data_IF_523556576237
#
_entry.id   IF_523556576237
#
_cell.length_a   1.000
_cell.length_b   1.000
_cell.length_c   1.000
_cell.angle_alpha   90.00
_cell.angle_beta   90.00
_cell.angle_gamma   90.00
#
_symmetry.space_group_name_H-M   'P 1'
#
loop_
_entity.id
_entity.type
_entity.pdbx_description
1 polymer ?
#
# COMPACT_ATOMS: atom_id res chain seq x y z
N UNK A 1 0.32 11.80 -6.33
CA UNK A 1 0.19 12.80 -5.04
C UNK A 1 1.97 12.85 -5.23
N UNK A 2 2.94 12.15 -4.76
CA UNK A 2 4.35 12.31 -4.34
C UNK A 2 4.66 13.66 -5.84
N UNK A 3 4.56 13.50 -6.91
CA UNK A 3 4.86 14.31 -8.03
C UNK A 3 4.51 15.78 -7.83
N UNK A 4 3.59 15.52 -7.37
CA UNK A 4 2.31 17.33 -6.91
C UNK A 4 3.16 17.59 -5.66
N UNK A 5 2.94 16.95 -4.76
CA UNK A 5 3.48 17.97 -3.53
C UNK A 5 5.16 17.93 -3.40
N UNK A 6 5.54 17.28 -3.85
CA UNK A 6 7.72 16.65 -3.88
C UNK A 6 8.08 16.70 -5.03
N UNK A 7 7.70 16.79 -6.17
CA UNK A 7 8.38 16.92 -7.34
C UNK A 7 8.82 15.81 -7.85
N UNK A 8 8.49 14.36 -7.12
CA UNK A 8 8.76 12.68 -7.27
C UNK A 8 8.34 12.66 -8.62
N UNK A 9 8.78 11.92 -10.04
CA UNK A 9 8.03 11.38 -10.82
C UNK A 9 8.43 9.88 -10.61
N UNK A 10 7.30 9.62 -11.55
CA UNK A 10 7.18 7.80 -11.56
C UNK A 10 7.81 7.89 -12.73
N UNK A 11 8.55 6.71 -12.02
CA UNK A 11 9.20 6.42 -13.36
C UNK A 11 8.66 4.69 -14.08
N UNK A 12 8.73 4.09 -15.37
CA UNK A 12 7.63 3.35 -16.02
C UNK A 12 9.00 2.41 -15.82
N UNK A 13 8.15 0.52 -15.41
CA UNK A 13 8.80 -0.41 -15.40
C UNK A 13 8.52 -0.94 -16.65
N UNK A 14 9.59 -1.60 -16.88
CA UNK A 14 9.77 -2.74 -17.91
C UNK A 14 9.00 -3.37 -18.27
N UNK A 15 8.46 -4.08 -17.27
CA UNK A 15 7.09 -5.18 -17.02
C UNK A 15 6.12 -4.88 -15.77
N UNK A 16 4.75 -5.30 -15.96
CA UNK A 16 3.70 -5.48 -14.80
C UNK A 16 4.11 -5.81 -14.11
N UNK A 17 4.50 -4.77 -12.93
CA UNK A 17 4.26 -6.01 -11.33
C UNK A 17 3.19 -5.95 -10.91
N UNK A 18 2.82 -7.33 -11.07
CA UNK A 18 1.69 -7.97 -10.49
C UNK A 18 1.63 -9.13 -9.80
N UNK A 19 1.44 -9.27 -8.55
CA UNK A 19 1.24 -10.21 -7.65
C UNK A 19 1.59 -9.84 -6.49
N UNK A 20 1.47 -10.49 -4.87
CA UNK A 20 1.92 -10.36 -3.34
C UNK A 20 3.08 -10.56 -3.25
N UNK A 21 3.70 -9.26 -2.79
CA UNK A 21 5.20 -9.35 -2.42
C UNK A 21 5.38 -9.09 -0.82
N UNK A 22 6.36 -9.62 -0.53
CA UNK A 22 7.24 -9.09 0.82
C UNK A 22 7.67 -8.05 1.10
N UNK A 23 7.74 -7.62 2.46
CA UNK A 23 7.85 -6.04 2.33
C UNK A 23 8.60 -6.29 3.61
N UNK A 24 9.21 -5.14 4.42
CA UNK A 24 9.45 -5.06 5.44
C UNK A 24 9.50 -4.12 6.02
N UNK A 25 9.29 -3.54 7.38
CA UNK A 25 9.14 -2.33 8.36
C UNK A 25 10.22 -1.93 8.43
N UNK A 26 10.80 -0.30 7.92
CA UNK A 26 11.96 0.06 8.46
C UNK A 26 11.39 1.07 9.97
N UNK A 27 10.67 1.32 10.19
CA UNK A 27 10.34 1.97 11.13
C UNK A 27 8.80 1.86 11.90
N UNK A 28 9.77 0.79 12.75
CA UNK A 28 8.95 -0.16 13.94
C UNK A 28 7.87 0.33 14.60
N UNK A 29 8.39 2.11 15.04
CA UNK A 29 8.18 3.03 16.39
C UNK A 29 6.88 3.83 15.40
N UNK A 30 6.69 3.86 13.98
CA UNK A 30 5.59 4.78 13.95
C UNK A 30 4.21 4.54 14.01
N UNK A 31 3.51 5.20 13.83
CA UNK A 31 2.07 4.94 14.25
C UNK A 31 1.51 4.40 13.04
N UNK A 32 1.68 4.57 11.72
CA UNK A 32 1.14 3.70 11.00
C UNK A 32 1.62 2.11 11.04
N UNK A 33 3.04 1.88 11.20
CA UNK A 33 3.07 0.64 10.96
C UNK A 33 3.25 0.11 12.88
N UNK A 34 2.44 0.81 13.52
CA UNK A 34 2.15 0.12 14.98
C UNK A 34 1.72 -1.23 14.44
N UNK A 35 2.26 -2.12 15.26
CA UNK A 35 1.77 -3.89 15.37
C UNK A 35 1.64 -4.38 14.46
N UNK A 36 2.68 -4.24 13.31
CA UNK A 36 3.22 -4.83 12.24
C UNK A 36 4.35 -5.60 12.67
N UNK A 37 4.29 -7.12 11.66
CA UNK A 37 5.31 -7.73 11.92
C UNK A 37 6.77 -7.16 11.22
N UNK A 38 7.62 -7.86 11.42
CA UNK A 38 9.14 -7.29 10.87
C UNK A 38 8.79 -7.19 9.15
N UNK A 39 7.87 -8.20 8.85
CA UNK A 39 7.92 -8.64 7.68
C UNK A 39 5.99 -8.77 7.02
N UNK A 40 5.95 -8.40 6.16
CA UNK A 40 4.29 -8.76 5.79
C UNK A 40 4.21 -8.50 4.39
N UNK A 41 3.51 -8.96 3.75
CA UNK A 41 2.81 -9.34 2.38
C UNK A 41 1.74 -8.31 1.96
N UNK A 42 2.07 -7.97 0.45
CA UNK A 42 1.41 -6.10 -0.04
C UNK A 42 0.88 -6.90 -1.39
N UNK A 43 -0.31 -6.94 -2.16
CA UNK A 43 -1.05 -7.03 -3.49
C UNK A 43 -0.24 -5.72 -4.25
N UNK A 44 0.52 -5.57 -5.07
CA UNK A 44 0.97 -5.05 -6.27
C UNK A 44 0.15 -5.25 -7.61
N UNK A 45 -0.29 -4.23 -8.65
CA UNK A 45 -1.08 -4.33 -9.81
C UNK A 45 -0.51 -2.61 -10.21
N UNK A 46 0.86 -2.88 -11.03
CA UNK A 46 1.56 -1.24 -11.79
C UNK A 46 2.38 -1.28 -12.56
N UNK A 47 2.29 -0.34 -13.53
CA UNK A 47 3.54 -0.28 -14.75
C UNK A 47 4.20 0.95 -14.33
N UNK A 48 4.10 1.18 -13.38
CA UNK A 48 5.26 2.40 -12.70
C UNK A 48 5.75 2.30 -11.64
N UNK A 49 6.67 2.66 -10.86
CA UNK A 49 7.43 3.22 -9.40
C UNK A 49 7.74 4.39 -9.33
N UNK A 50 8.48 4.50 -8.22
CA UNK A 50 9.14 5.54 -7.72
C UNK A 50 10.04 5.35 -7.18
N UNK A 51 11.13 6.26 -7.29
CA UNK A 51 13.10 6.06 -7.06
C UNK A 51 12.57 6.59 -5.30
N UNK A 52 13.77 5.50 -5.03
CA UNK A 52 13.87 5.17 -3.37
C UNK A 52 14.72 6.82 -2.90
N UNK A 53 15.81 6.56 -3.68
CA UNK A 53 17.09 7.83 -3.11
C UNK A 53 15.79 9.34 -3.45
N UNK A 54 14.99 9.73 -4.76
CA UNK A 54 14.03 11.02 -4.77
C UNK A 54 13.21 10.98 -3.30
N UNK A 55 12.39 10.00 -3.00
CA UNK A 55 12.00 10.18 -1.43
C UNK A 55 13.05 10.63 -0.31
N UNK A 56 14.07 9.88 -0.26
CA UNK A 56 15.17 10.10 0.80
C UNK A 56 15.63 11.64 1.01
N UNK A 57 16.25 12.13 -0.54
CA UNK A 57 16.45 13.47 -0.76
C UNK A 57 15.08 14.25 -0.41
N UNK A 58 14.20 14.26 0.46
CA UNK A 58 12.80 15.16 1.19
C UNK A 58 13.34 14.57 2.25
N UNK A 59 13.75 15.52 2.86
CA UNK A 59 13.77 15.79 4.67
C UNK A 59 12.21 15.68 4.98
N UNK A 60 11.35 15.98 4.49
CA UNK A 60 10.07 15.78 4.75
C UNK A 60 9.43 14.25 4.69
N UNK A 61 9.89 13.67 3.94
CA UNK A 61 9.69 12.37 3.76
C UNK A 61 10.05 11.48 4.46
N UNK A 62 9.47 10.07 5.29
CA UNK A 62 9.64 9.04 5.70
C UNK A 62 9.43 8.02 5.17
N UNK A 63 10.53 6.78 4.85
CA UNK A 63 9.82 5.65 3.80
C UNK A 63 9.94 4.65 5.49
N UNK A 64 8.65 4.13 5.37
CA UNK A 64 8.38 3.14 6.60
C UNK A 64 8.20 1.66 6.50
N UNK A 65 8.01 1.58 5.15
CA UNK A 65 7.80 -0.07 4.86
C UNK A 65 8.38 -0.04 2.90
N UNK A 66 9.18 -1.01 2.66
CA UNK A 66 9.74 -1.27 1.52
C UNK A 66 9.53 -2.99 1.00
N UNK A 67 9.80 -3.25 -0.32
CA UNK A 67 10.18 -4.50 -0.42
C UNK A 67 11.58 -4.44 -1.62
N UNK A 68 12.23 -5.66 -1.39
CA UNK A 68 13.47 -6.02 -2.39
C UNK A 68 12.78 -5.63 -3.56
N UNK A 69 11.57 -6.69 -4.18
CA UNK A 69 11.14 -6.48 -5.80
C UNK A 69 10.32 -5.77 -5.95
N UNK A 70 9.25 -5.08 -5.05
CA UNK A 70 8.29 -3.95 -5.68
C UNK A 70 9.03 -2.69 -5.18
N UNK A 71 10.15 -2.18 -4.07
CA UNK A 71 10.43 -1.27 -4.30
C UNK A 71 9.70 -0.44 -2.66
N UNK A 72 9.65 0.88 -2.50
CA UNK A 72 9.04 1.43 -1.83
C UNK A 72 7.62 1.27 -1.19
N UNK A 73 6.65 1.04 -0.61
CA UNK A 73 5.58 0.70 0.02
C UNK A 73 4.61 1.69 0.11
N UNK A 74 5.67 2.04 1.70
CA UNK A 74 4.92 3.22 2.48
C UNK A 74 5.10 4.07 2.52
N UNK A 75 5.21 5.56 2.38
CA UNK A 75 5.70 6.50 2.76
C UNK A 75 4.76 7.50 3.67
N UNK A 76 5.93 8.71 4.30
CA UNK A 76 4.45 9.39 5.03
C UNK A 76 5.39 10.82 5.00
N UNK A 77 5.12 11.62 5.41
CA UNK A 77 5.13 13.14 6.05
C UNK A 77 5.25 12.71 7.60
N UNK A 78 6.21 13.24 8.50
CA UNK A 78 6.44 13.45 10.13
C UNK A 78 5.12 13.74 10.32
N UNK A 79 4.19 14.57 10.05
CA UNK A 79 3.34 14.81 10.84
C UNK A 79 2.10 14.00 10.01
N UNK A 80 2.26 12.79 9.30
CA UNK A 80 1.18 12.13 9.02
C UNK A 80 -0.12 12.87 7.93
N UNK A 81 0.19 13.99 7.77
CA UNK A 81 -1.07 14.83 7.01
C UNK A 81 -0.81 13.96 5.68
N UNK A 82 0.09 13.34 5.22
CA UNK A 82 0.42 12.78 3.99
C UNK A 82 1.16 11.45 3.95
N UNK A 83 -0.03 10.65 3.06
CA UNK A 83 0.33 9.11 3.30
C UNK A 83 0.16 8.33 1.73
N UNK A 84 1.31 8.33 1.33
CA UNK A 84 1.52 7.48 0.09
C UNK A 84 1.46 6.02 0.23
N UNK A 85 0.85 5.45 -0.27
CA UNK A 85 0.77 3.86 -0.42
C UNK A 85 1.24 3.41 -2.03
N UNK A 86 2.06 2.60 -2.28
CA UNK A 86 2.31 2.42 -3.63
C UNK A 86 1.42 0.54 -3.94
N UNK A 87 1.51 0.13 -3.28
CA UNK A 87 0.18 -1.49 -2.99
C UNK A 87 -1.04 -1.41 -3.01
N UNK A 88 -1.38 -2.20 -3.10
CA UNK A 88 -3.23 -2.32 -2.80
C UNK A 88 -3.22 -3.43 -1.93
N UNK A 89 -3.35 -2.66 -1.13
CA UNK A 89 -3.67 -3.27 0.74
C UNK A 89 -5.33 -3.72 0.63
N UNK A 90 -5.98 -2.73 0.26
CA UNK A 90 -7.48 -2.95 0.08
C UNK A 90 -8.15 -3.90 -1.22
N UNK A 91 -6.89 -4.65 -1.92
CA UNK A 91 -7.75 -5.82 -2.86
C UNK A 91 -8.83 -7.32 -1.93
N UNK A 92 -9.35 -7.59 -2.52
CA UNK A 92 -9.78 -8.55 -2.30
C UNK A 92 -9.58 -10.07 -2.87
N UNK A 93 -9.49 -10.87 -2.20
CA UNK A 93 -8.84 -12.18 -3.11
C UNK A 93 -8.75 -12.22 -4.19
N UNK A 94 -10.07 -12.44 -5.14
CA UNK A 94 -9.91 -12.47 -6.45
C UNK A 94 -9.48 -11.09 -6.91
N UNK A 95 -9.12 -9.78 -6.77
CA UNK A 95 -8.73 -8.82 -7.96
C UNK A 95 -7.68 -8.93 -9.26
N UNK A 96 -6.53 -9.88 -8.31
CA UNK A 96 -5.22 -10.19 -9.19
C UNK A 96 -5.76 -11.19 -10.50
N UNK A 97 -6.81 -12.61 -10.02
CA UNK A 97 -7.13 -13.40 -10.79
C UNK A 97 -8.07 -12.35 -12.00
N UNK A 98 -9.38 -11.68 -11.65
CA UNK A 98 -9.54 -10.68 -12.48
C UNK A 98 -8.99 -10.16 -13.40
N UNK A 99 -8.04 -9.22 -12.90
CA UNK A 99 -7.22 -8.64 -13.80
C UNK A 99 -6.27 -9.54 -14.59
N UNK A 100 -5.97 -10.89 -14.70
CA UNK A 100 -5.15 -11.45 -15.38
C UNK A 100 -5.92 -11.64 -16.38
N UNK A 101 -7.03 -12.60 -15.48
CA UNK A 101 -8.09 -12.98 -17.19
C UNK A 101 -8.63 -12.14 -17.84
N UNK A 102 -8.92 -10.99 -17.51
CA UNK A 102 -9.60 -10.11 -18.30
C UNK A 102 -7.76 -9.72 -19.23
N UNK A 103 -6.84 -9.20 -18.69
CA UNK A 103 -5.86 -8.67 -19.92
C UNK A 103 -5.30 -10.37 -20.48
N UNK A 104 -5.54 -11.53 -20.49
CA UNK A 104 -5.51 -12.57 -21.34
C UNK A 104 -6.70 -12.54 -22.44
N UNK A 105 -8.38 -12.10 -21.87
CA UNK A 105 -9.23 -11.79 -22.77
C UNK A 105 -9.08 -11.18 -23.67
N UNK A 106 -7.88 -9.75 -23.97
CA UNK A 106 -7.97 -8.84 -24.53
C UNK A 106 -6.56 -9.53 -25.26
N UNK A 107 -6.14 -10.45 -25.25
CA UNK A 107 -4.98 -11.04 -26.24
C UNK A 107 -3.83 -10.40 -26.12
N UNK A 108 -3.94 -9.44 -24.62
CA UNK A 108 -2.49 -9.68 -24.10
C UNK A 108 -1.60 -10.79 -23.36
N UNK A 109 -0.56 -11.02 -23.29
CA UNK A 109 0.40 -11.73 -22.76
C UNK A 109 0.78 -11.39 -20.86
N UNK A 110 -0.03 -11.25 -20.11
CA UNK A 110 0.22 -11.37 -18.78
C UNK A 110 1.20 -11.81 -18.16
N UNK A 111 2.34 -11.91 -17.51
CA UNK A 111 2.74 -12.79 -16.75
C UNK A 111 1.73 -13.15 -15.35
N UNK A 112 1.95 -14.56 -14.83
CA UNK A 112 1.29 -14.89 -13.58
C UNK A 112 1.74 -13.98 -12.46
N UNK A 113 0.26 -13.12 -11.71
CA UNK A 113 0.90 -12.80 -10.52
C UNK A 113 1.66 -13.24 -9.55
N UNK A 114 2.56 -12.95 -9.07
CA UNK A 114 3.71 -13.85 -8.49
C UNK A 114 3.12 -13.83 -6.88
N UNK A 115 3.55 -14.92 -6.55
CA UNK A 115 3.46 -15.28 -5.40
C UNK A 115 1.57 -15.11 -4.79
N UNK A 116 1.08 -15.27 -5.64
CA UNK A 116 -0.64 -15.01 -5.42
C UNK A 116 -0.92 -16.28 -5.26
N UNK A 117 -1.19 -17.00 -6.54
CA UNK A 117 -2.05 -18.33 -6.65
C UNK A 117 -0.87 -19.16 -5.77
N UNK A 118 -1.75 -20.68 -5.07
CA UNK A 118 -1.02 -21.41 -4.83
C UNK A 118 0.22 -22.27 -5.98
N UNK A 119 1.40 -22.62 -5.56
CA UNK A 119 2.72 -22.78 -5.87
C UNK A 119 2.74 -22.43 -7.87
N UNK A 120 1.92 -20.78 -8.05
CA UNK A 120 2.25 -19.58 -9.07
C UNK A 120 0.90 -20.77 -10.13
N UNK A 121 0.19 -21.48 -10.05
CA UNK A 121 -0.61 -21.81 -10.98
C UNK A 121 -1.73 -21.31 -10.92
N UNK A 122 -2.05 -20.70 -12.32
CA UNK A 122 -3.41 -20.18 -12.21
C UNK A 122 -5.03 -20.54 -12.18
N UNK A 123 -4.64 -22.48 -12.08
CA UNK A 123 -5.78 -23.34 -11.65
C UNK A 123 -6.23 -23.11 -10.63
N UNK A 124 -5.15 -22.86 -9.33
CA UNK A 124 -5.08 -22.98 -8.35
C UNK A 124 -5.67 -21.75 -7.43
N UNK A 125 -6.16 -21.66 -6.22
CA UNK A 125 -7.34 -20.98 -5.43
C UNK A 125 -5.81 -19.87 -5.19
N UNK A 126 -6.29 -18.85 -4.98
CA UNK A 126 -5.51 -17.31 -4.43
C UNK A 126 -5.40 -17.81 -3.06
N UNK A 127 -4.15 -17.40 -3.01
CA UNK A 127 -3.59 -17.92 -1.49
C UNK A 127 -3.09 -15.78 -0.74
N UNK A 128 -4.72 -15.63 0.13
CA UNK A 128 -4.68 -14.57 0.58
C UNK A 128 -3.48 -14.25 1.77
N UNK A 129 -2.55 -13.16 2.21
CA UNK A 129 -1.57 -13.21 3.24
C UNK A 129 -1.43 -11.64 3.50
N UNK A 130 -2.18 -10.81 3.02
CA UNK A 130 -2.41 -9.15 3.61
C UNK A 130 -3.22 -8.68 3.94
N UNK A 131 -4.41 -9.29 4.34
CA UNK A 131 -5.42 -8.57 5.28
C UNK A 131 -5.42 -8.08 6.35
N UNK A 132 -4.53 -8.55 6.94
CA UNK A 132 -4.53 -8.47 8.58
C UNK A 132 -3.78 -6.68 8.69
N UNK A 133 -2.24 -6.99 7.79
CA UNK A 133 -1.42 -6.05 7.87
C UNK A 133 -2.39 -4.87 7.01
N UNK A 134 -2.89 -4.89 5.68
CA UNK A 134 -4.30 -3.92 5.55
C UNK A 134 -5.36 -3.67 6.61
N UNK A 135 -5.89 -4.21 7.28
CA UNK A 135 -6.84 -4.00 8.41
C UNK A 135 -6.12 -2.63 9.47
N UNK A 136 -4.71 -3.44 10.04
CA UNK A 136 -3.96 -2.79 10.57
C UNK A 136 -3.50 -1.32 10.91
N UNK A 137 -3.06 -1.19 9.33
CA UNK A 137 -2.39 -0.08 8.47
C UNK A 137 -3.82 0.95 8.33
N UNK A 138 -5.19 0.74 7.98
CA UNK A 138 -6.17 1.52 7.97
C UNK A 138 -6.61 2.05 9.39
N UNK A 139 -6.82 1.13 10.06
CA UNK A 139 -7.03 1.12 11.51
C UNK A 139 -5.70 2.08 12.56
N UNK A 140 -4.52 2.25 12.20
CA UNK A 140 -3.64 2.96 12.55
C UNK A 140 -3.91 4.27 12.02
N UNK A 141 -4.03 4.52 10.74
CA UNK A 141 -4.38 5.25 9.99
C UNK A 141 -5.72 6.52 10.47
N UNK A 142 -6.76 5.51 10.52
CA UNK A 142 -8.08 6.46 11.39
C UNK A 142 -7.46 6.82 12.29
N UNK A 143 -7.15 6.16 13.87
CA UNK A 143 -6.77 6.12 15.21
C UNK A 143 -5.97 7.22 15.51
N UNK A 144 -4.82 7.59 14.43
CA UNK A 144 -3.51 8.32 14.85
C UNK A 144 -3.52 9.73 14.11
N UNK A 145 -4.18 9.51 12.67
CA UNK A 145 -3.95 10.33 11.91
C UNK A 145 -5.10 11.05 11.22
N UNK A 146 -6.12 10.73 11.89
CA UNK A 146 -7.56 10.75 11.27
C UNK A 146 -8.22 11.50 12.79
N UNK A 147 -9.00 10.67 13.57
CA UNK A 147 -9.46 10.56 14.80
C UNK A 147 -8.74 12.05 15.95
N UNK A 148 -7.79 11.90 15.94
CA UNK A 148 -6.41 12.55 16.86
C UNK A 148 -6.49 13.59 16.44
N UNK A 149 -6.38 13.80 14.98
CA UNK A 149 -6.19 15.19 14.38
C UNK A 149 -7.57 16.13 14.49
N UNK A 150 -8.63 15.29 13.80
CA UNK A 150 -10.17 16.20 14.19
C UNK A 150 -10.00 16.68 15.04
N UNK A 151 -10.79 18.16 15.11
CA UNK A 151 -11.13 18.80 16.57
C UNK A 151 -12.57 18.25 16.64
N UNK A 152 -12.85 17.95 17.86
CA UNK A 152 -14.10 17.38 18.41
C UNK A 152 -14.36 18.20 19.74
N UNK A 153 -15.34 18.79 20.07
CA UNK A 153 -15.95 19.16 21.04
C UNK A 153 -17.45 18.14 21.76
N UNK A 154 -17.59 17.29 22.92
CA UNK A 154 -18.12 16.27 23.45
C UNK A 154 -19.04 17.32 23.86
N UNK A 155 -18.86 18.79 24.08
CA UNK A 155 -20.46 19.42 24.67
C UNK A 155 -21.19 20.04 23.53
N UNK A 156 -20.83 19.49 22.54
CA UNK A 156 -21.72 19.53 20.92
C UNK A 156 -22.15 18.09 20.82
N UNK A 157 -22.30 17.03 21.32
CA UNK A 157 -22.96 16.09 20.74
C UNK A 157 -24.38 15.76 21.80
N UNK A 158 -25.68 16.06 20.90
CA UNK A 158 -26.84 16.01 21.20
C UNK A 158 -27.58 16.95 21.64
N UNK A 159 -26.59 18.22 20.81
CA UNK A 159 -27.38 19.20 20.85
C UNK A 159 -28.07 19.32 19.65
N UNK A 160 -29.55 18.91 19.65
CA UNK A 160 -30.16 19.13 18.10
C UNK A 160 -30.31 20.56 18.38
N UNK A 161 -30.42 21.59 17.19
CA UNK A 161 -30.40 22.51 17.70
C UNK A 161 -32.10 22.84 17.05
N UNK A 162 -32.99 23.52 17.81
CA UNK A 162 -34.68 23.59 17.91
C UNK A 162 -35.07 24.44 16.22
#
# INVERSE_FOLDING_TARGET
ALYHYYGIPKIRLDKKLSGVYEHRVLEKNNKLTRGFDDRFFVPHSRNTTVNREEILRRPALRILAESNQAGVYLSASEDLRRVFVTGHSEYDPGTLRYEYERDLARGMEPEIPQNYFQGDDPANEPMVKWRSHANLLFANWLNYAVYQETPFELNQIGCKGD
#
